data_IF_326171716911
#
_entry.id   IF_326171716911
#
_cell.length_a   1.000
_cell.length_b   1.000
_cell.length_c   1.000
_cell.angle_alpha   90.00
_cell.angle_beta   90.00
_cell.angle_gamma   90.00
#
_symmetry.space_group_name_H-M   'P 1'
#
loop_
_entity.id
_entity.type
_entity.pdbx_description
1 polymer ?
#
# COMPACT_ATOMS: atom_id res chain seq x y z
N UNK A 1 1.03 1.96 -15.34
CA UNK A 1 0.83 2.69 -14.44
C UNK A 1 1.15 4.10 -14.17
N UNK A 2 2.11 4.99 -14.68
CA UNK A 2 3.11 6.03 -14.81
C UNK A 2 1.94 6.84 -16.17
N UNK A 3 1.75 6.17 -17.20
CA UNK A 3 1.19 6.56 -18.13
C UNK A 3 -0.40 7.06 -17.87
N UNK A 4 -1.14 6.38 -17.14
CA UNK A 4 -2.38 6.12 -16.34
C UNK A 4 -2.31 7.41 -15.64
N UNK A 5 -1.22 8.12 -15.02
CA UNK A 5 -1.30 8.95 -13.85
C UNK A 5 -1.70 10.46 -14.66
N UNK A 6 -0.21 10.62 -15.65
CA UNK A 6 -0.27 11.41 -16.89
C UNK A 6 -1.46 11.49 -17.49
N UNK A 7 -2.41 10.74 -18.04
CA UNK A 7 -4.04 10.98 -18.46
C UNK A 7 -4.56 11.41 -16.94
N UNK A 8 -4.50 11.31 -15.87
CA UNK A 8 -5.70 11.39 -15.16
C UNK A 8 -4.83 12.94 -14.74
N UNK A 9 -3.77 13.42 -14.58
CA UNK A 9 -2.87 14.90 -14.50
C UNK A 9 -4.04 16.29 -15.04
N UNK A 10 -3.98 15.20 -16.44
CA UNK A 10 -4.67 16.57 -17.65
C UNK A 10 -6.18 16.46 -16.98
N UNK A 11 -6.84 15.79 -16.14
CA UNK A 11 -8.43 15.69 -16.02
C UNK A 11 -8.80 15.81 -14.49
N UNK A 12 -7.54 16.49 -13.88
CA UNK A 12 -7.60 16.36 -12.37
C UNK A 12 -6.98 17.67 -12.04
N UNK A 13 -7.54 18.44 -11.55
CA UNK A 13 -6.79 19.72 -10.50
C UNK A 13 -6.04 20.06 -9.03
N UNK A 14 -6.72 19.00 -8.28
CA UNK A 14 -6.75 18.55 -7.29
C UNK A 14 -6.16 17.80 -6.03
N UNK A 15 -6.13 16.40 -6.88
CA UNK A 15 -6.25 15.53 -6.42
C UNK A 15 -4.52 15.20 -6.33
N UNK A 16 -4.01 14.84 -5.08
CA UNK A 16 -2.42 14.27 -5.66
C UNK A 16 -3.01 12.52 -6.30
N UNK A 17 -1.16 12.26 -7.37
CA UNK A 17 -1.07 11.47 -8.25
C UNK A 17 0.18 10.78 -7.86
N UNK A 18 0.05 9.47 -7.76
CA UNK A 18 1.36 8.47 -7.41
C UNK A 18 1.41 7.26 -7.08
N UNK A 19 2.30 6.39 -6.98
CA UNK A 19 2.18 4.97 -7.38
C UNK A 19 2.28 4.39 -5.85
N UNK A 20 1.17 3.15 -5.81
CA UNK A 20 1.15 2.20 -4.68
C UNK A 20 0.98 1.53 -4.76
N UNK A 21 2.51 0.85 -4.94
CA UNK A 21 3.88 1.10 -5.04
C UNK A 21 4.54 1.25 -6.06
N UNK A 22 5.67 1.74 -6.53
CA UNK A 22 6.82 1.39 -7.44
C UNK A 22 7.57 0.55 -7.02
N UNK A 23 8.43 -0.13 -7.76
CA UNK A 23 9.23 -1.26 -7.33
C UNK A 23 10.94 -1.26 -7.43
N UNK A 24 11.53 -1.00 -6.75
CA UNK A 24 13.17 -0.82 -6.94
C UNK A 24 13.61 -1.88 -7.47
N UNK A 25 13.41 -2.60 -7.31
CA UNK A 25 13.98 -4.57 -7.89
C UNK A 25 13.70 -4.84 -9.32
N UNK A 26 12.11 -4.07 -9.74
CA UNK A 26 12.23 -4.44 -11.13
C UNK A 26 12.44 -2.43 -12.22
N UNK A 27 12.86 -1.63 -11.51
CA UNK A 27 13.25 -0.70 -12.56
C UNK A 27 14.20 0.26 -11.50
N UNK A 28 15.03 0.72 -12.23
CA UNK A 28 15.98 1.33 -11.80
C UNK A 28 15.57 2.97 -10.96
N UNK A 29 16.43 3.46 -10.13
CA UNK A 29 15.32 4.49 -8.77
C UNK A 29 15.64 5.78 -9.38
N UNK A 30 16.36 5.75 -10.39
CA UNK A 30 16.67 6.80 -11.39
C UNK A 30 15.76 7.49 -12.38
N UNK A 31 14.96 6.29 -12.90
CA UNK A 31 14.04 6.02 -13.61
C UNK A 31 12.76 6.02 -13.22
N UNK A 32 12.36 6.07 -11.96
CA UNK A 32 11.28 6.10 -10.81
C UNK A 32 11.14 7.55 -10.75
N UNK A 33 12.57 8.22 -10.30
CA UNK A 33 12.71 9.71 -9.68
C UNK A 33 12.51 10.80 -11.57
N UNK A 34 13.01 10.36 -12.17
CA UNK A 34 12.25 11.04 -13.72
C UNK A 34 11.12 11.16 -13.60
N UNK A 35 10.08 9.90 -13.70
CA UNK A 35 8.86 10.03 -13.58
C UNK A 35 7.96 10.48 -12.78
N UNK A 36 8.33 10.64 -12.04
CA UNK A 36 8.26 11.26 -10.86
C UNK A 36 7.93 12.39 -10.95
N UNK A 37 9.15 13.39 -11.24
CA UNK A 37 9.58 14.98 -11.55
C UNK A 37 8.89 15.19 -12.40
N UNK A 38 8.45 14.23 -13.65
CA UNK A 38 7.97 14.28 -15.02
C UNK A 38 6.21 14.67 -14.58
N UNK A 39 5.84 13.93 -13.76
CA UNK A 39 4.05 13.63 -13.19
C UNK A 39 3.91 14.96 -12.25
N UNK A 40 5.61 15.27 -11.86
CA UNK A 40 4.96 16.68 -10.45
C UNK A 40 5.03 17.77 -11.83
N UNK A 41 5.56 17.67 -12.80
CA UNK A 41 5.47 18.78 -13.66
C UNK A 41 4.10 18.97 -14.11
N UNK A 42 3.11 17.88 -15.11
CA UNK A 42 2.38 17.77 -15.44
C UNK A 42 1.32 18.15 -14.46
N UNK A 43 1.32 17.65 -12.95
CA UNK A 43 0.47 18.06 -12.02
C UNK A 43 0.35 19.42 -11.56
N UNK A 44 1.45 19.86 -11.49
CA UNK A 44 1.47 21.57 -10.93
C UNK A 44 2.04 21.37 -9.51
N UNK A 45 2.69 20.33 -9.09
CA UNK A 45 3.39 19.93 -7.37
C UNK A 45 2.53 18.96 -6.39
N UNK A 46 1.63 18.33 -7.85
CA UNK A 46 0.42 16.96 -6.95
C UNK A 46 0.86 15.72 -7.03
N UNK A 47 2.49 15.28 -7.22
CA UNK A 47 2.69 14.58 -7.46
C UNK A 47 3.25 13.86 -6.33
N UNK A 48 3.53 12.27 -6.07
CA UNK A 48 3.96 11.95 -4.42
C UNK A 48 4.42 10.64 -5.21
N UNK A 49 5.37 10.15 -4.92
CA UNK A 49 6.34 8.96 -4.56
C UNK A 49 6.14 7.89 -3.47
N UNK A 50 5.80 6.62 -3.76
CA UNK A 50 5.71 6.02 -2.35
C UNK A 50 6.42 4.40 -3.51
N UNK A 51 7.45 3.96 -2.73
CA UNK A 51 8.40 3.31 -3.35
C UNK A 51 8.80 1.56 -2.16
N UNK A 52 9.24 0.54 -2.52
CA UNK A 52 9.09 -0.49 -1.92
C UNK A 52 10.49 -1.53 -2.94
N UNK A 53 10.48 -2.86 -2.14
CA UNK A 53 10.92 -3.40 -3.08
C UNK A 53 10.02 -4.85 -3.66
N UNK A 54 8.79 -4.51 -3.52
CA UNK A 54 7.86 -5.20 -3.97
C UNK A 54 7.15 -6.24 -3.05
N UNK A 55 5.87 -7.19 -4.11
CA UNK A 55 5.68 -8.18 -3.56
C UNK A 55 6.43 -9.35 -4.11
N UNK A 56 7.16 -10.23 -3.17
CA UNK A 56 8.11 -11.31 -3.52
C UNK A 56 7.73 -12.48 -3.97
N UNK A 57 6.33 -12.91 -4.20
CA UNK A 57 5.43 -13.84 -4.89
C UNK A 57 5.49 -13.23 -6.50
N UNK A 58 5.14 -12.04 -6.83
CA UNK A 58 5.14 -11.33 -7.94
C UNK A 58 6.93 -11.41 -8.45
N UNK A 59 7.52 -10.71 -7.78
CA UNK A 59 9.31 -10.79 -8.42
C UNK A 59 9.14 -12.38 -8.87
N UNK A 60 9.08 -13.63 -7.79
CA UNK A 60 9.20 -14.87 -7.88
C UNK A 60 8.45 -14.77 -9.92
N UNK A 61 7.62 -14.64 -9.88
CA UNK A 61 7.12 -14.55 -11.54
C UNK A 61 7.64 -14.06 -12.71
N UNK A 62 9.04 -13.32 -12.45
CA UNK A 62 9.75 -12.44 -13.07
C UNK A 62 11.04 -13.17 -12.77
N UNK A 63 11.14 -14.45 -12.22
CA UNK A 63 12.29 -14.92 -11.99
C UNK A 63 13.20 -14.66 -10.86
N UNK A 64 13.19 -13.44 -10.18
CA UNK A 64 13.43 -12.97 -9.31
C UNK A 64 13.39 -13.30 -7.71
N UNK A 65 14.48 -14.15 -7.45
CA UNK A 65 14.62 -14.28 -6.02
C UNK A 65 15.34 -13.53 -5.08
N UNK A 66 14.36 -12.63 -3.98
CA UNK A 66 15.00 -11.87 -3.10
C UNK A 66 15.66 -12.48 -1.70
N UNK A 67 15.58 -13.84 -1.82
CA UNK A 67 16.55 -14.57 -0.28
C UNK A 67 18.05 -14.41 -0.61
N UNK A 68 18.17 -14.10 0.77
CA UNK A 68 19.25 -14.03 1.19
C UNK A 68 20.15 -12.33 0.14
N UNK A 69 19.15 -11.44 -0.46
CA UNK A 69 19.58 -10.00 -0.35
C UNK A 69 19.37 -9.15 0.91
N UNK A 70 19.79 -8.36 0.58
CA UNK A 70 19.33 -7.35 1.57
C UNK A 70 18.91 -6.32 1.19
N UNK A 71 17.63 -6.70 1.34
CA UNK A 71 16.37 -5.61 0.85
C UNK A 71 16.39 -4.46 1.61
N UNK A 72 16.49 -4.06 2.84
CA UNK A 72 16.30 -2.99 3.89
C UNK A 72 17.66 -1.93 3.20
N UNK A 73 19.00 -2.45 3.12
CA UNK A 73 19.96 -1.36 2.66
C UNK A 73 19.79 -1.12 0.82
N UNK A 74 18.81 -1.72 0.07
CA UNK A 74 18.89 -1.63 -1.01
C UNK A 74 17.91 -0.78 -1.20
N UNK A 75 16.80 -0.26 -0.48
CA UNK A 75 15.69 0.50 -0.24
C UNK A 75 16.07 1.71 0.58
N UNK A 76 17.27 1.93 1.14
CA UNK A 76 18.13 2.74 1.99
C UNK A 76 18.64 3.71 0.61
N UNK A 77 19.38 2.76 -0.17
CA UNK A 77 20.16 2.88 -1.46
C UNK A 77 19.32 3.93 -2.67
N UNK A 78 18.46 3.40 -2.75
CA UNK A 78 17.84 3.48 -3.81
C UNK A 78 16.81 5.20 -3.39
N UNK A 79 16.81 5.11 -1.74
CA UNK A 79 15.67 6.11 -1.35
C UNK A 79 17.12 7.66 -1.89
N UNK A 80 18.36 7.48 -1.14
CA UNK A 80 19.17 8.48 -1.66
C UNK A 80 19.56 8.66 -2.83
N UNK A 81 19.76 7.57 -4.12
CA UNK A 81 19.94 7.72 -5.13
C UNK A 81 18.58 8.74 -5.25
N UNK A 82 17.45 8.27 -5.21
CA UNK A 82 16.29 9.46 -5.77
C UNK A 82 16.21 10.84 -4.85
N UNK A 83 16.53 10.84 -3.99
CA UNK A 83 16.09 11.91 -3.24
C UNK A 83 17.62 13.05 -4.20
N UNK A 84 18.64 12.29 -3.86
CA UNK A 84 19.93 13.30 -4.86
C UNK A 84 19.17 13.40 -5.92
N UNK A 85 19.11 12.77 -6.82
CA UNK A 85 18.46 13.31 -8.43
C UNK A 85 17.26 14.20 -8.64
N UNK A 86 16.38 13.84 -7.85
CA UNK A 86 15.53 14.70 -7.49
C UNK A 86 16.02 16.11 -7.35
N UNK A 87 16.68 16.45 -6.60
CA UNK A 87 17.26 17.89 -5.59
C UNK A 87 18.36 18.16 -6.61
N UNK A 88 19.04 17.60 -7.25
CA UNK A 88 19.85 18.12 -8.28
C UNK A 88 20.33 17.88 -9.77
N UNK A 89 19.42 16.72 -10.07
CA UNK A 89 18.89 16.52 -11.41
C UNK A 89 20.58 15.56 -12.33
N UNK A 90 21.33 15.66 -11.41
CA UNK A 90 22.48 14.89 -11.79
C UNK A 90 22.99 13.53 -10.44
N UNK A 91 23.65 12.74 -11.29
CA UNK A 91 24.09 12.01 -10.06
C UNK A 91 25.64 11.42 -10.07
N UNK A 92 26.40 11.53 -9.02
CA UNK A 92 27.28 10.56 -9.51
C UNK A 92 27.83 9.62 -8.07
N UNK A 93 27.26 8.35 -8.30
CA UNK A 93 26.71 7.12 -7.41
C UNK A 93 27.57 5.66 -7.22
N UNK A 94 28.61 5.12 -6.23
CA UNK A 94 29.01 4.17 -6.41
C UNK A 94 28.76 3.60 -5.27
N UNK A 95 27.40 2.78 -5.21
CA UNK A 95 27.08 1.88 -3.67
C UNK A 95 26.98 0.09 -4.37
N UNK A 96 26.60 -0.44 -3.22
CA UNK A 96 26.21 -1.80 -3.27
C UNK A 96 25.34 -2.52 -3.98
N UNK A 97 24.10 -1.42 -4.21
CA UNK A 97 23.08 -1.97 -5.70
C UNK A 97 23.38 -1.08 -7.06
N UNK A 98 23.97 -0.09 -6.52
CA UNK A 98 23.25 1.22 -7.98
C UNK A 98 24.88 1.86 -7.77
N UNK A 99 24.88 1.65 -9.44
CA UNK A 99 26.29 2.74 -9.48
C UNK A 99 25.82 3.53 -10.95
N UNK A 100 26.44 4.91 -10.78
CA UNK A 100 25.90 5.95 -12.04
C UNK A 100 27.16 6.91 -12.03
N UNK A 101 27.65 7.11 -13.28
CA UNK A 101 28.81 8.42 -13.27
C UNK A 101 28.05 9.30 -14.35
N UNK A 102 28.21 10.04 -14.29
CA UNK A 102 27.67 11.65 -14.71
C UNK A 102 26.10 11.72 -14.91
N UNK A 103 25.51 10.82 -14.80
CA UNK A 103 24.05 10.38 -15.53
C UNK A 103 23.69 12.04 -14.64
N UNK A 104 22.39 12.58 -15.86
CA UNK A 104 21.96 13.67 -15.47
C UNK A 104 20.24 13.46 -15.98
N UNK A 105 19.27 14.25 -16.04
CA UNK A 105 17.82 14.29 -16.58
C UNK A 105 17.43 15.73 -16.55
N UNK A 106 16.53 16.32 -17.55
CA UNK A 106 16.23 17.50 -17.50
C UNK A 106 14.79 17.67 -16.64
N UNK A 107 14.03 16.44 -16.33
CA UNK A 107 12.74 16.62 -15.82
C UNK A 107 13.36 17.14 -13.71
N UNK A 108 12.64 18.14 -13.69
CA UNK A 108 12.61 18.77 -12.49
C UNK A 108 11.28 19.01 -11.78
N UNK A 109 10.96 18.30 -10.57
CA UNK A 109 10.28 18.58 -9.81
C UNK A 109 9.39 19.94 -9.56
N UNK A 110 8.36 20.12 -9.66
CA UNK A 110 7.79 21.68 -8.60
C UNK A 110 8.18 21.64 -7.37
N UNK A 111 7.88 20.75 -6.58
CA UNK A 111 8.18 20.85 -5.18
C UNK A 111 9.18 20.08 -4.75
N UNK A 112 10.07 20.97 -3.64
CA UNK A 112 11.30 20.75 -3.12
C UNK A 112 11.22 21.23 -1.75
N UNK A 113 11.33 20.17 -1.03
CA UNK A 113 11.76 18.87 -1.51
C UNK A 113 10.69 18.47 -2.50
N UNK A 114 11.10 17.00 -3.11
CA UNK A 114 9.77 16.39 -3.64
C UNK A 114 9.47 14.91 -2.44
N UNK A 115 8.59 14.86 -2.40
CA UNK A 115 7.89 13.68 -1.28
C UNK A 115 8.23 12.28 -1.85
N UNK A 116 9.09 11.56 -0.91
CA UNK A 116 9.14 10.02 -1.19
C UNK A 116 9.31 9.39 0.30
N UNK A 117 8.13 8.50 -0.04
CA UNK A 117 7.28 7.86 0.92
C UNK A 117 7.93 6.34 0.82
N UNK A 118 7.58 5.37 1.93
CA UNK A 118 8.34 3.94 1.85
C UNK A 118 6.97 3.36 2.18
N UNK A 119 7.24 1.84 1.21
CA UNK A 119 6.36 0.87 1.06
C UNK A 119 7.01 0.16 2.27
N UNK A 120 5.54 -0.79 2.88
CA UNK A 120 6.21 -1.60 3.87
C UNK A 120 4.71 -2.27 4.69
N UNK A 121 4.92 -3.83 4.43
CA UNK A 121 3.98 -4.34 4.79
C UNK A 121 4.30 -5.82 6.16
N UNK A 122 5.87 -6.19 6.09
CA UNK A 122 5.94 -7.24 6.58
C UNK A 122 6.31 -7.56 8.17
N UNK A 123 7.02 -6.06 8.58
CA UNK A 123 7.60 -6.60 9.67
C UNK A 123 8.58 -4.52 10.02
N UNK A 124 8.97 -5.23 11.09
CA UNK A 124 9.52 -3.58 12.20
C UNK A 124 10.76 -3.20 11.45
N UNK A 125 11.38 -3.46 10.51
CA UNK A 125 12.97 -3.18 9.83
C UNK A 125 12.29 -1.82 8.70
N UNK A 126 11.46 -2.34 7.94
CA UNK A 126 10.41 -1.67 6.97
C UNK A 126 10.17 -0.41 7.46
N UNK A 127 9.22 -0.80 8.83
CA UNK A 127 8.24 0.38 9.17
C UNK A 127 9.53 1.61 9.95
N UNK A 128 10.28 1.45 10.23
CA UNK A 128 11.46 1.97 11.23
C UNK A 128 12.59 2.30 10.25
N UNK A 129 12.87 2.04 8.98
CA UNK A 129 13.40 2.64 8.03
C UNK A 129 12.59 3.77 7.66
N UNK A 130 11.20 3.47 7.30
CA UNK A 130 10.68 4.88 6.84
C UNK A 130 10.27 5.92 7.74
N UNK A 131 10.23 5.63 9.30
CA UNK A 131 10.27 6.34 10.03
C UNK A 131 11.68 7.10 10.02
N UNK A 132 12.80 6.38 9.66
CA UNK A 132 14.01 6.98 9.97
C UNK A 132 14.68 8.31 8.56
N UNK A 133 14.25 7.34 7.22
CA UNK A 133 14.57 8.24 6.25
C UNK A 133 13.31 8.83 5.20
N UNK A 134 12.21 8.34 5.17
CA UNK A 134 11.06 8.52 4.09
C UNK A 134 10.71 9.96 4.74
N UNK A 135 9.60 10.90 3.30
CA UNK A 135 8.56 11.09 4.31
C UNK A 135 7.20 10.89 4.64
N UNK A 136 7.03 9.47 4.72
CA UNK A 136 6.14 8.70 5.60
C UNK A 136 6.28 7.21 5.51
N UNK A 137 5.41 6.08 6.10
CA UNK A 137 5.62 5.37 5.76
C UNK A 137 4.10 4.67 5.03
N UNK A 138 3.67 4.09 3.94
CA UNK A 138 2.34 3.94 3.86
C UNK A 138 2.18 2.01 3.70
N UNK A 139 1.80 1.31 4.58
CA UNK A 139 1.53 0.02 4.79
C UNK A 139 -0.13 -0.60 4.39
N UNK A 140 0.06 -1.65 4.36
CA UNK A 140 -1.40 -2.88 3.89
C UNK A 140 -1.15 -3.32 5.14
N UNK A 141 -2.87 -3.96 5.17
CA UNK A 141 -3.07 -5.38 5.65
C UNK A 141 -3.16 -5.08 7.64
N UNK A 142 -2.76 -3.97 7.83
CA UNK A 142 -2.77 -4.11 9.22
C UNK A 142 -4.42 -3.76 10.07
N UNK A 143 -5.25 -4.53 10.24
CA UNK A 143 -6.79 -4.34 10.38
C UNK A 143 -6.97 -4.29 11.71
N UNK A 144 -6.14 -4.99 13.14
CA UNK A 144 -6.66 -4.86 14.12
C UNK A 144 -6.04 -4.16 14.60
N UNK A 145 -6.34 -3.70 15.87
CA UNK A 145 -5.27 -2.58 17.26
C UNK A 145 -4.24 -2.86 17.31
N UNK A 146 -3.42 -4.22 17.58
CA UNK A 146 -2.44 -4.80 17.63
C UNK A 146 -1.65 -4.66 16.31
N UNK A 147 -2.14 -4.55 15.01
CA UNK A 147 -1.29 -4.65 14.13
C UNK A 147 -1.22 -3.29 13.56
N UNK A 148 -2.05 -2.31 13.98
CA UNK A 148 -1.71 -0.78 13.59
C UNK A 148 -0.78 0.02 14.66
N UNK A 149 -0.76 -0.39 16.05
CA UNK A 149 -0.22 0.10 17.37
C UNK A 149 1.52 -0.91 16.60
N UNK A 150 1.68 -1.75 16.85
CA UNK A 150 3.12 -2.34 16.30
C UNK A 150 3.55 -1.85 14.89
N UNK A 151 2.99 -1.43 14.15
CA UNK A 151 3.18 -0.53 12.66
C UNK A 151 3.65 1.10 13.15
N UNK A 152 2.55 1.58 13.89
CA UNK A 152 2.90 2.88 14.00
C UNK A 152 4.09 3.03 14.66
N UNK A 153 4.42 2.18 16.38
CA UNK A 153 5.50 1.85 17.31
C UNK A 153 6.72 1.48 16.28
N UNK A 154 6.81 0.93 15.04
CA UNK A 154 7.89 0.35 14.96
C UNK A 154 8.43 2.18 13.78
N UNK A 155 7.49 2.78 13.54
CA UNK A 155 7.52 3.81 12.57
C UNK A 155 8.22 5.06 13.35
N UNK A 156 7.24 5.04 14.68
CA UNK A 156 7.85 6.21 15.61
C UNK A 156 9.44 6.11 16.15
N UNK A 157 9.61 4.56 16.27
CA UNK A 157 11.38 4.00 17.09
C UNK A 157 12.22 4.88 15.96
N UNK A 158 11.79 4.30 13.99
CA UNK A 158 12.45 4.81 13.58
C UNK A 158 12.83 6.38 13.19
N UNK A 159 12.26 7.32 13.59
CA UNK A 159 11.84 8.46 13.39
C UNK A 159 12.61 9.03 14.78
N UNK A 160 12.37 8.53 15.91
CA UNK A 160 12.97 9.04 16.90
C UNK A 160 14.41 8.92 16.65
N UNK A 161 15.09 7.50 16.53
CA UNK A 161 16.65 7.20 16.24
C UNK A 161 17.05 8.76 15.45
N UNK A 162 16.54 9.16 14.70
CA UNK A 162 16.90 10.02 13.63
C UNK A 162 16.53 11.54 13.77
N UNK A 163 15.83 11.42 15.11
CA UNK A 163 15.63 12.83 15.59
C UNK A 163 14.45 13.41 14.78
N UNK A 164 13.69 12.91 13.94
CA UNK A 164 12.73 13.30 13.15
C UNK A 164 11.11 13.36 14.20
N UNK A 165 10.50 14.30 13.80
CA UNK A 165 8.95 14.69 14.79
C UNK A 165 8.34 13.99 13.52
N UNK A 166 7.56 12.29 14.24
CA UNK A 166 7.04 11.34 13.24
C UNK A 166 5.47 11.86 13.00
N UNK A 167 4.87 13.03 13.61
CA UNK A 167 3.79 13.82 13.76
C UNK A 167 3.91 14.79 12.24
N UNK A 168 4.78 15.13 12.19
CA UNK A 168 5.07 15.55 10.62
C UNK A 168 5.07 14.34 9.43
N UNK A 169 5.11 13.34 9.89
CA UNK A 169 5.53 12.34 8.53
C UNK A 169 4.58 11.86 8.29
N UNK A 170 3.88 11.25 6.99
CA UNK A 170 2.68 10.78 6.45
C UNK A 170 2.91 9.27 7.42
N UNK A 171 1.89 8.74 8.03
CA UNK A 171 1.39 7.22 8.11
C UNK A 171 -0.03 7.00 7.85
N UNK A 172 0.33 6.27 6.88
CA UNK A 172 -0.95 5.15 5.61
C UNK A 172 -0.78 3.87 5.89
N UNK A 173 -2.06 4.01 5.93
CA UNK A 173 -2.58 2.17 5.59
C UNK A 173 -4.04 2.35 4.58
N UNK A 174 -3.27 0.67 4.22
CA UNK A 174 -4.32 0.52 2.66
C UNK A 174 -5.09 0.01 3.23
N UNK A 175 -6.76 -0.32 3.74
CA UNK A 175 -7.28 -0.99 3.92
C UNK A 175 -8.39 -1.70 2.60
N UNK A 176 -8.17 -2.92 2.61
CA UNK A 176 -9.08 -3.45 1.60
C UNK A 176 -10.41 -4.07 2.08
N UNK A 177 -11.60 -3.80 1.00
CA UNK A 177 -13.05 -3.64 1.53
C UNK A 177 -13.86 -3.75 0.55
N UNK A 178 -15.07 -3.60 1.28
CA UNK A 178 -15.88 -3.37 0.39
C UNK A 178 -17.20 -2.42 1.45
N UNK A 179 -17.94 -1.74 0.98
CA UNK A 179 -19.01 -0.74 1.17
C UNK A 179 -20.34 -0.43 0.52
N UNK A 180 -21.45 -1.28 0.84
CA UNK A 180 -22.97 -1.23 0.31
C UNK A 180 -23.93 -0.81 2.02
N UNK A 181 -24.69 -0.36 1.15
CA UNK A 181 -26.31 0.13 2.31
C UNK A 181 -26.59 -1.00 3.05
N UNK A 182 -26.39 -2.45 2.53
CA UNK A 182 -26.68 -3.66 2.92
C UNK A 182 -25.38 -4.01 2.85
N UNK A 183 -24.69 -4.58 4.38
CA UNK A 183 -24.02 -5.25 4.71
C UNK A 183 -23.44 -6.86 4.19
N UNK A 184 -24.30 -7.74 3.82
CA UNK A 184 -24.03 -9.03 3.77
C UNK A 184 -23.69 -9.01 2.20
N UNK A 185 -23.72 -8.11 1.30
CA UNK A 185 -22.79 -8.38 0.05
C UNK A 185 -21.42 -7.88 0.19
N UNK A 186 -21.40 -6.98 1.41
CA UNK A 186 -19.75 -6.42 1.26
C UNK A 186 -19.13 -7.04 2.32
N UNK A 187 -19.93 -8.19 3.18
CA UNK A 187 -18.66 -8.89 4.08
C UNK A 187 -18.60 -10.04 3.03
N UNK A 188 -20.01 -10.40 2.16
CA UNK A 188 -19.15 -11.65 0.96
C UNK A 188 -18.22 -11.45 0.20
N UNK A 189 -18.22 -9.95 -0.36
CA UNK A 189 -16.79 -9.42 -0.70
C UNK A 189 -15.56 -9.58 -0.42
N UNK A 190 -15.77 -9.47 0.72
CA UNK A 190 -14.49 -8.72 1.73
C UNK A 190 -13.72 -10.74 2.12
N UNK A 191 -14.54 -11.65 2.01
CA UNK A 191 -13.87 -13.16 1.87
C UNK A 191 -13.35 -13.22 1.22
N UNK A 192 -13.55 -12.95 -0.10
CA UNK A 192 -12.62 -12.68 -1.56
C UNK A 192 -11.71 -12.39 -1.49
N UNK A 193 -11.54 -10.99 -0.70
CA UNK A 193 -10.49 -11.15 -1.02
C UNK A 193 -9.66 -10.65 -0.21
N UNK A 194 -9.83 -10.87 1.40
CA UNK A 194 -9.01 -11.54 2.12
C UNK A 194 -8.42 -13.07 2.03
N UNK A 195 -9.29 -14.12 1.17
CA UNK A 195 -8.44 -15.30 1.28
C UNK A 195 -7.25 -14.85 -0.05
N UNK A 196 -7.29 -14.09 -1.02
CA UNK A 196 -6.53 -13.28 -2.13
C UNK A 196 -5.21 -12.87 -1.28
N UNK A 197 -5.04 -12.55 -0.25
CA UNK A 197 -4.13 -11.75 0.17
C UNK A 197 -3.13 -12.56 1.42
N UNK A 198 -4.41 -13.54 1.90
CA UNK A 198 -3.50 -14.82 2.55
C UNK A 198 -2.35 -15.27 2.77
N UNK A 199 -2.05 -15.75 1.26
CA UNK A 199 -0.93 -16.15 1.09
C UNK A 199 -0.01 -15.29 0.64
N UNK A 200 0.07 -14.01 0.86
CA UNK A 200 0.87 -12.97 1.14
C UNK A 200 1.28 -12.30 2.15
N UNK A 201 0.73 -13.21 3.23
CA UNK A 201 0.64 -12.57 4.45
C UNK A 201 1.44 -13.58 5.34
N UNK A 202 2.81 -13.28 6.39
CA UNK A 202 3.39 -14.11 6.95
C UNK A 202 2.39 -14.32 8.09
N UNK A 203 2.96 -15.25 9.16
CA UNK A 203 2.34 -15.97 10.08
C UNK A 203 2.05 -14.83 11.28
N UNK A 204 2.94 -14.20 11.61
CA UNK A 204 3.35 -13.31 12.16
C UNK A 204 2.33 -12.23 12.25
N UNK A 205 1.92 -11.78 10.85
CA UNK A 205 1.21 -10.44 10.25
C UNK A 205 -0.58 -11.00 10.83
N UNK A 206 -0.41 -12.48 9.93
CA UNK A 206 -2.09 -12.71 10.84
C UNK A 206 -2.27 -13.78 12.19
N UNK A 207 -1.29 -13.47 12.85
CA UNK A 207 -1.68 -13.51 14.38
C UNK A 207 -1.62 -12.29 14.50
N UNK A 208 -1.05 -11.14 14.26
CA UNK A 208 -1.58 -9.85 14.98
C UNK A 208 -3.03 -9.60 14.40
N UNK A 209 -3.32 -9.72 13.63
CA UNK A 209 -4.83 -9.34 13.16
C UNK A 209 -5.86 -10.37 13.41
N UNK A 210 -5.51 -11.38 14.66
CA UNK A 210 -6.16 -12.29 15.27
C UNK A 210 -6.54 -13.63 14.51
N UNK A 211 -5.74 -13.75 13.58
CA UNK A 211 -6.25 -14.99 12.29
C UNK A 211 -5.02 -16.07 12.80
N UNK A 212 -5.43 -17.37 13.06
CA UNK A 212 -4.26 -18.50 13.32
C UNK A 212 -3.99 -18.40 12.00
N UNK A 213 -2.60 -18.93 11.88
CA UNK A 213 -2.35 -19.28 10.27
C UNK A 213 -2.55 -21.02 10.50
N UNK A 214 -2.96 -21.49 11.12
CA UNK A 214 -2.69 -23.22 11.22
C UNK A 214 -4.52 -23.77 10.41
N UNK A 215 -5.57 -22.43 10.57
CA UNK A 215 -6.54 -22.31 10.45
C UNK A 215 -6.81 -22.01 9.36
N UNK A 216 -5.84 -21.07 8.62
CA UNK A 216 -5.97 -20.30 7.41
C UNK A 216 -4.83 -21.60 6.39
N UNK A 217 -3.95 -21.99 6.87
CA UNK A 217 -3.14 -23.12 5.83
C UNK A 217 -3.98 -23.90 4.45
N UNK A 218 -4.85 -24.50 4.92
CA UNK A 218 -5.36 -25.06 4.00
C UNK A 218 -6.31 -24.16 2.84
N UNK A 219 -6.41 -23.05 3.11
CA UNK A 219 -7.28 -21.97 1.88
C UNK A 219 -5.79 -21.59 1.26
N UNK A 220 -4.91 -20.92 2.01
CA UNK A 220 -3.77 -20.94 1.65
C UNK A 220 -2.91 -21.93 0.38
N UNK A 221 -2.83 -22.96 0.63
CA UNK A 221 -2.37 -24.34 -0.18
C UNK A 221 -3.35 -24.63 -1.04
N UNK A 222 -4.30 -24.32 -0.79
CA UNK A 222 -5.91 -24.17 -2.28
C UNK A 222 -5.19 -23.18 -3.54
N UNK A 223 -4.98 -22.06 -2.35
CA UNK A 223 -4.73 -20.65 -3.37
C UNK A 223 -3.73 -21.01 -4.46
N UNK A 224 -2.40 -21.56 -3.57
CA UNK A 224 -0.71 -21.59 -3.95
C UNK A 224 -1.08 -22.17 -5.13
N UNK A 225 -2.01 -23.31 -5.41
CA UNK A 225 -2.35 -24.48 -6.17
C UNK A 225 -3.41 -24.08 -7.75
N UNK A 226 -3.74 -22.37 -7.69
CA UNK A 226 -4.89 -21.92 -8.67
C UNK A 226 -6.35 -22.34 -8.35
N UNK A 227 -6.32 -23.34 -7.20
CA UNK A 227 -7.64 -23.78 -6.83
C UNK A 227 -8.66 -22.46 -5.90
N UNK A 228 -8.60 -21.41 -6.85
CA UNK A 228 -9.75 -20.53 -5.82
C UNK A 228 -10.82 -20.31 -5.02
N UNK A 229 -12.10 -21.01 -6.23
CA UNK A 229 -12.75 -22.15 -5.25
C UNK A 229 -12.90 -22.45 -4.10
N UNK A 230 -11.45 -23.86 -4.08
CA UNK A 230 -11.63 -24.24 -3.24
C UNK A 230 -11.69 -23.14 -1.76
N UNK A 231 -9.80 -22.63 -1.96
CA UNK A 231 -9.42 -21.86 -1.24
C UNK A 231 -10.54 -20.71 -0.26
N UNK A 232 -11.36 -20.37 -1.22
CA UNK A 232 -12.49 -19.88 -0.65
C UNK A 232 -14.02 -20.66 0.16
N UNK A 233 -13.88 -21.99 -0.14
CA UNK A 233 -14.64 -22.84 0.22
C UNK A 233 -14.04 -23.15 1.93
N UNK A 234 -12.55 -23.52 1.98
CA UNK A 234 -11.97 -23.07 3.29
C UNK A 234 -11.40 -22.41 4.20
N UNK A 235 -11.70 -21.07 3.68
CA UNK A 235 -11.40 -19.72 4.03
C UNK A 235 -12.65 -20.03 5.36
N UNK A 236 -12.36 -19.82 6.98
CA UNK A 236 -13.38 -19.31 7.77
C UNK A 236 -13.62 -18.24 7.32
N UNK A 237 -15.14 -17.65 7.41
CA UNK A 237 -15.28 -16.28 7.51
C UNK A 237 -15.21 -14.84 8.05
N UNK A 238 -14.34 -15.61 9.23
CA UNK A 238 -13.88 -14.79 10.37
C UNK A 238 -12.34 -14.19 9.81
N UNK A 239 -11.96 -14.93 8.86
CA UNK A 239 -11.05 -14.21 7.85
C UNK A 239 -11.22 -12.96 7.08
N UNK A 240 -12.36 -12.85 6.50
CA UNK A 240 -13.19 -11.70 5.84
C UNK A 240 -12.96 -10.66 7.13
N UNK A 241 -13.88 -10.97 7.96
CA UNK A 241 -13.67 -9.48 9.28
C UNK A 241 -12.67 -9.33 9.63
N UNK A 242 -11.36 -9.97 9.87
CA UNK A 242 -10.27 -9.62 10.59
C UNK A 242 -9.36 -9.28 9.64
N UNK A 243 -9.43 -9.64 8.11
CA UNK A 243 -8.59 -8.97 7.06
C UNK A 243 -9.41 -8.22 6.11
N UNK A 244 -9.88 -7.22 6.60
CA UNK A 244 -10.64 -6.57 5.51
C UNK A 244 -11.50 -5.36 6.21
N UNK A 245 -12.03 -4.31 5.61
CA UNK A 245 -13.14 -4.02 6.25
C UNK A 245 -14.34 -3.57 5.13
N UNK A 246 -15.73 -4.05 5.66
CA UNK A 246 -16.82 -4.54 4.73
C UNK A 246 -17.63 -4.05 5.91
N UNK A 247 -18.47 -3.67 4.79
CA UNK A 247 -19.91 -3.63 5.53
C UNK A 247 -20.77 -2.40 5.46
N UNK A 248 -21.67 -1.70 5.93
CA UNK A 248 -22.18 -0.15 5.85
C UNK A 248 -21.15 0.94 5.89
N UNK A 249 -21.62 1.90 5.36
CA UNK A 249 -20.64 3.35 5.54
C UNK A 249 -20.19 3.32 7.74
N UNK A 250 -21.42 3.15 8.39
CA UNK A 250 -20.83 3.22 9.48
C UNK A 250 -19.96 2.30 10.36
N UNK A 251 -19.92 1.08 9.65
CA UNK A 251 -18.58 0.22 9.76
C UNK A 251 -17.75 0.84 9.45
N UNK A 252 -17.33 1.19 8.46
CA UNK A 252 -15.93 2.01 8.35
C UNK A 252 -15.79 3.62 8.80
N UNK A 253 -16.76 4.10 8.93
CA UNK A 253 -16.51 5.33 10.38
C UNK A 253 -15.59 5.02 11.45
N UNK A 254 -16.97 3.86 11.73
CA UNK A 254 -16.23 3.16 13.26
C UNK A 254 -15.23 2.63 13.12
N UNK A 255 -13.88 1.98 12.70
CA UNK A 255 -13.10 1.45 12.10
C UNK A 255 -11.61 2.80 12.15
N UNK A 256 -12.12 3.69 11.42
CA UNK A 256 -11.25 5.20 11.26
C UNK A 256 -11.18 5.56 12.54
N UNK A 257 -12.38 6.07 13.16
CA UNK A 257 -12.17 6.96 14.55
C UNK A 257 -11.80 5.65 15.52
N UNK A 258 -12.12 5.06 15.47
CA UNK A 258 -11.98 4.19 16.94
C UNK A 258 -10.38 3.81 16.98
N UNK A 259 -10.08 3.22 15.66
CA UNK A 259 -9.27 2.63 15.48
C UNK A 259 -7.66 2.61 14.60
N UNK A 260 -7.97 3.33 13.46
CA UNK A 260 -6.41 4.41 12.87
C UNK A 260 -6.34 5.52 12.87
N UNK A 261 -7.38 6.73 13.52
CA UNK A 261 -6.89 7.83 14.26
C UNK A 261 -6.21 7.69 15.75
N UNK A 262 -6.93 6.80 16.67
CA UNK A 262 -6.29 6.36 17.71
C UNK A 262 -4.83 6.00 17.55
N UNK A 263 -4.14 5.00 16.88
CA UNK A 263 -3.22 4.38 16.03
C UNK A 263 -2.14 5.57 15.49
N UNK A 264 -2.75 6.45 15.17
CA UNK A 264 -1.88 7.80 14.78
C UNK A 264 -1.78 8.02 13.10
N UNK A 265 -2.66 6.83 12.58
CA UNK A 265 -2.81 7.08 11.13
C UNK A 265 -3.59 8.12 10.45
N UNK A 266 -3.02 8.99 10.10
CA UNK A 266 -3.62 10.09 9.21
C UNK A 266 -4.02 10.34 8.06
N UNK A 267 -3.24 9.00 7.62
CA UNK A 267 -4.07 8.53 5.99
C UNK A 267 -4.24 7.24 6.14
N UNK A 268 -5.68 7.17 5.01
CA UNK A 268 -6.46 6.13 4.19
C UNK A 268 -6.63 5.85 2.86
N UNK A 269 -5.25 4.67 2.51
CA UNK A 269 -5.49 4.37 1.65
C UNK A 269 -6.89 3.23 1.22
N UNK A 270 -7.78 3.59 0.52
CA UNK A 270 -9.39 2.43 0.31
C UNK A 270 -8.89 1.40 -0.91
N UNK A 271 -9.03 0.72 -1.15
CA UNK A 271 -9.14 -0.27 -2.21
C UNK A 271 -10.31 -1.48 -2.13
N UNK A 272 -10.97 -0.75 -2.68
CA UNK A 272 -12.47 -1.58 -2.99
C UNK A 272 -12.51 -2.81 -4.12
N UNK A 273 -13.50 -3.68 -3.34
CA UNK A 273 -13.37 -4.95 -4.12
C UNK A 273 -14.31 -4.65 -5.46
N UNK A 274 -13.32 -4.68 -6.50
CA UNK A 274 -14.74 -4.13 -8.29
C UNK A 274 -15.64 -5.86 -8.13
N UNK A 275 -16.41 -5.51 -8.25
CA UNK A 275 -17.35 -6.98 -8.85
C UNK A 275 -16.89 -7.48 -9.44
N UNK A 276 -17.01 -6.81 -10.98
CA UNK A 276 -16.41 -7.15 -12.57
C UNK A 276 -15.12 -7.98 -12.40
N UNK A 277 -13.56 -7.55 -11.75
CA UNK A 277 -12.93 -8.00 -11.13
C UNK A 277 -12.80 -9.48 -10.63
N UNK A 278 -13.63 -9.54 -9.58
CA UNK A 278 -13.98 -10.42 -8.70
C UNK A 278 -14.09 -11.94 -9.88
N UNK A 279 -15.76 -11.33 -10.16
CA UNK A 279 -16.24 -12.79 -11.42
C UNK A 279 -15.26 -12.55 -12.56
N UNK A 280 -14.65 -11.78 -12.94
CA UNK A 280 -13.42 -12.00 -14.15
C UNK A 280 -12.10 -13.15 -13.64
N UNK A 281 -12.31 -13.27 -12.57
CA UNK A 281 -10.70 -13.73 -12.08
C UNK A 281 -11.34 -14.98 -11.31
N UNK A 282 -12.31 -14.91 -10.23
CA UNK A 282 -12.15 -16.44 -9.62
C UNK A 282 -14.02 -17.08 -10.24
N UNK A 283 -14.27 -16.65 -11.20
CA UNK A 283 -15.96 -16.91 -11.48
C UNK A 283 -17.12 -16.70 -10.60
N UNK A 284 -16.99 -16.09 -9.55
CA UNK A 284 -17.98 -15.26 -8.66
C UNK A 284 -18.71 -14.18 -8.50
N UNK A 285 -19.99 -14.51 -8.62
CA UNK A 285 -20.66 -13.33 -8.54
C UNK A 285 -21.23 -12.84 -7.15
N UNK A 286 -20.98 -11.32 -6.71
CA UNK A 286 -21.54 -10.75 -5.78
C UNK A 286 -22.55 -10.34 -5.35
N UNK A 287 -24.31 -10.60 -5.19
CA UNK A 287 -24.98 -10.68 -6.16
C UNK A 287 -25.37 -9.05 -4.73
N UNK A 288 -25.84 -8.19 -5.21
CA UNK A 288 -26.24 -6.76 -4.21
C UNK A 288 -25.37 -5.89 -4.07
N UNK A 289 -23.77 -6.53 -4.58
CA UNK A 289 -22.65 -5.81 -4.53
C UNK A 289 -22.33 -4.32 -5.42
N UNK A 290 -22.03 -3.23 -5.11
CA UNK A 290 -22.27 -2.06 -5.77
C UNK A 290 -21.00 -2.14 -6.69
N UNK A 291 -20.94 -1.53 -7.85
CA UNK A 291 -19.85 -1.43 -8.44
C UNK A 291 -18.88 -0.65 -8.19
N UNK A 292 -17.61 -0.81 -8.52
CA UNK A 292 -16.73 0.35 -8.06
C UNK A 292 -16.73 1.58 -7.93
N UNK A 293 -17.40 2.17 -8.66
CA UNK A 293 -17.99 3.34 -8.70
C UNK A 293 -19.19 3.83 -7.41
N UNK A 294 -20.14 3.16 -7.53
CA UNK A 294 -20.81 2.92 -6.76
C UNK A 294 -19.89 2.93 -5.37
N UNK A 295 -19.68 2.33 -4.87
CA UNK A 295 -18.83 2.30 -3.55
C UNK A 295 -18.03 3.40 -3.62
N UNK A 296 -17.36 3.84 -4.40
CA UNK A 296 -16.51 5.42 -4.50
C UNK A 296 -17.45 6.10 -4.10
N UNK A 297 -18.64 6.43 -4.63
CA UNK A 297 -19.51 7.49 -4.54
C UNK A 297 -20.17 7.49 -3.36
N UNK A 298 -19.97 6.11 -2.61
CA UNK A 298 -21.12 5.83 -1.24
C UNK A 298 -19.70 6.47 -0.21
N UNK A 299 -18.80 5.91 -0.34
CA UNK A 299 -17.86 5.94 0.38
C UNK A 299 -17.47 7.68 0.88
N UNK A 300 -17.54 8.51 -0.02
CA UNK A 300 -17.59 10.14 -0.80
C UNK A 300 -18.40 10.73 0.22
N UNK A 301 -19.59 10.77 -0.04
CA UNK A 301 -20.71 10.82 0.56
C UNK A 301 -20.93 10.73 1.73
N UNK A 302 -21.19 9.64 2.26
CA UNK A 302 -20.99 8.82 4.06
C UNK A 302 -19.61 8.92 4.85
N UNK A 303 -18.74 8.80 3.83
CA UNK A 303 -17.32 7.80 4.99
C UNK A 303 -16.96 9.62 5.11
N UNK A 304 -16.32 9.79 3.91
CA UNK A 304 -15.62 11.22 3.87
C UNK A 304 -15.70 12.60 4.59
N UNK A 305 -17.50 12.20 4.44
CA UNK A 305 -18.11 13.91 4.57
C UNK A 305 -17.87 13.52 6.61
N UNK A 306 -18.10 12.66 7.12
CA UNK A 306 -18.12 12.03 8.41
C UNK A 306 -17.01 12.82 9.16
N UNK A 307 -16.06 11.59 8.93
CA UNK A 307 -14.58 11.77 9.30
C UNK A 307 -13.98 13.21 9.25
N UNK A 308 -13.69 13.89 7.89
CA UNK A 308 -13.65 15.29 7.70
C UNK A 308 -14.23 16.20 8.59
N UNK A 309 -15.07 16.16 9.37
CA UNK A 309 -15.93 17.05 10.52
C UNK A 309 -15.39 16.83 11.70
#
# INVERSE_FOLDING_TARGET
MWSLFAAAAGRTSTIRLGPEVTNVVLKDPTLIAQQAATLDELTGGRAELVFSTGNFALLQQYGIDLKGTKPIARLREAHRVMTTFLAEGSIDFDGDYYSYSGLFTAARPVQAPFPIKLGGMRGPRSFELAGEIADGLHTALAYSREALDFTAEAFRRGADRAGRDWTQLDLANNMLGAIAEDEAPAREAALVVAAFYLSSMPPELLERNGVDPQEVAPAMEAFTRGDVRRALELAPPSVGEALSVAGTPQAWIDKIERELIPAGFGHLLVTFVDPFLVQSWAGISIDGLPTLEEQLRLFQREVMSAVAS
#
